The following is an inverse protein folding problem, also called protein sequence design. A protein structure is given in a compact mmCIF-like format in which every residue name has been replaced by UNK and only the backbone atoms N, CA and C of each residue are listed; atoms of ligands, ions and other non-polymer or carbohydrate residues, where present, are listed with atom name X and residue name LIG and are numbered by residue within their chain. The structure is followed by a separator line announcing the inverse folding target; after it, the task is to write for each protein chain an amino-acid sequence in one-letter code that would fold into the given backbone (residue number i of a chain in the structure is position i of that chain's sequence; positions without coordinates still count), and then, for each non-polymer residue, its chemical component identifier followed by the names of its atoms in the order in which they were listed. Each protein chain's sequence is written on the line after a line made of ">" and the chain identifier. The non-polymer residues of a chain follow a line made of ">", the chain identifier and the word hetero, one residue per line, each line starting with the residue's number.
data_IF_296229415103
#
_entry.id   IF_296229415103
#
_cell.length_a   1.000
_cell.length_b   1.000
_cell.length_c   1.000
_cell.angle_alpha   90.00
_cell.angle_beta   90.00
_cell.angle_gamma   90.00
#
_symmetry.space_group_name_H-M   'P 1'
#
loop_
_entity.id
_entity.type
_entity.pdbx_description
1 polymer ?
#
# COMPACT_ATOMS: atom_id res chain seq x y z
N UNK A 1 -16.33 26.11 5.62
CA UNK A 1 -14.73 25.80 6.40
C UNK A 1 -13.77 24.54 5.88
N UNK A 2 -12.79 25.37 5.88
CA UNK A 2 -11.27 24.97 5.11
C UNK A 2 -10.64 23.88 5.92
N UNK A 3 -10.54 22.62 5.74
CA UNK A 3 -10.36 21.63 5.48
C UNK A 3 -8.57 22.05 6.11
N UNK A 4 -8.19 22.97 5.76
CA UNK A 4 -6.60 23.20 6.09
C UNK A 4 -6.11 23.71 7.03
N UNK A 5 -7.50 24.52 8.19
CA UNK A 5 -7.06 24.82 9.39
C UNK A 5 -7.45 23.98 9.99
N UNK A 6 -8.40 22.87 10.32
CA UNK A 6 -8.14 21.52 11.02
C UNK A 6 -6.93 20.54 10.88
N UNK A 7 -6.31 20.46 10.20
CA UNK A 7 -4.91 19.91 10.04
C UNK A 7 -4.03 20.35 10.98
N UNK A 8 -4.06 21.57 11.32
CA UNK A 8 -2.69 22.85 12.36
C UNK A 8 -3.29 21.84 13.80
N UNK A 9 -4.32 21.40 13.73
CA UNK A 9 -4.66 21.31 14.93
C UNK A 9 -3.73 20.21 15.66
N UNK A 10 -3.31 20.04 17.34
CA UNK A 10 -2.67 19.23 17.67
C UNK A 10 -2.84 17.82 17.66
N UNK A 11 -4.24 17.39 17.36
CA UNK A 11 -4.73 16.15 17.52
C UNK A 11 -5.33 15.32 16.30
N UNK A 12 -4.22 15.88 15.40
CA UNK A 12 -4.22 14.85 14.41
C UNK A 12 -4.86 13.49 14.21
N UNK A 13 -4.95 12.95 15.25
CA UNK A 13 -5.32 11.37 15.58
C UNK A 13 -7.04 11.79 15.31
N UNK A 14 -7.93 13.16 15.60
CA UNK A 14 -9.31 13.10 15.52
C UNK A 14 -9.79 13.12 14.41
N UNK A 15 -8.89 14.71 13.70
CA UNK A 15 -8.63 14.48 12.11
C UNK A 15 -8.98 13.05 10.94
N UNK A 16 -7.78 12.24 11.60
CA UNK A 16 -8.05 10.82 10.64
C UNK A 16 -9.32 10.14 11.11
N UNK A 17 -9.82 9.80 12.46
CA UNK A 17 -10.93 9.46 12.89
C UNK A 17 -12.01 10.21 11.73
N UNK A 18 -11.97 11.64 11.73
CA UNK A 18 -13.27 11.93 11.10
C UNK A 18 -13.18 11.76 9.64
N UNK A 19 -12.18 12.04 9.18
CA UNK A 19 -11.84 11.22 7.42
C UNK A 19 -12.18 9.49 7.76
N UNK A 20 -11.59 8.70 8.36
CA UNK A 20 -12.26 7.72 8.62
C UNK A 20 -13.28 7.02 8.94
N UNK A 21 -14.82 7.84 9.45
CA UNK A 21 -15.81 8.05 9.21
C UNK A 21 -16.41 8.50 8.05
N UNK A 22 -16.20 9.37 7.16
CA UNK A 22 -16.25 10.01 5.49
C UNK A 22 -16.15 8.83 4.67
N UNK A 23 -15.35 7.49 4.82
CA UNK A 23 -15.35 6.86 3.78
C UNK A 23 -15.87 5.47 4.71
N UNK A 24 -16.71 4.89 4.23
CA UNK A 24 -17.04 3.38 4.28
C UNK A 24 -18.24 3.13 5.26
N UNK A 25 -19.19 3.42 5.66
CA UNK A 25 -19.66 2.50 6.84
C UNK A 25 -21.64 3.35 6.50
N UNK A 26 -21.43 4.62 6.37
CA UNK A 26 -23.07 5.60 6.11
C UNK A 26 -23.29 5.84 5.32
N UNK A 27 -22.61 5.81 3.82
CA UNK A 27 -23.43 6.52 2.44
C UNK A 27 -22.92 4.72 1.72
N UNK A 28 -23.07 4.02 1.60
CA UNK A 28 -23.76 2.98 1.14
C UNK A 28 -24.90 2.88 0.55
N UNK A 29 -25.33 3.85 -0.47
CA UNK A 29 -26.45 4.10 -1.50
C UNK A 29 -26.04 2.93 -2.36
N UNK A 30 -26.40 1.39 -2.34
CA UNK A 30 -25.79 0.64 -3.41
C UNK A 30 -26.60 1.37 -4.96
N UNK A 31 -26.83 2.36 -4.98
CA UNK A 31 -26.87 3.10 -6.37
C UNK A 31 -25.86 3.58 -6.96
N UNK A 32 -25.79 3.36 -8.02
CA UNK A 32 -25.01 4.18 -8.78
C UNK A 32 -24.78 5.58 -9.01
N UNK A 33 -24.21 6.30 -8.97
CA UNK A 33 -24.31 7.77 -9.48
C UNK A 33 -24.42 7.57 -11.23
N UNK A 34 -25.77 8.31 -11.10
CA UNK A 34 -26.63 8.32 -12.45
C UNK A 34 -26.15 9.71 -13.29
N UNK A 35 -25.67 10.54 -12.68
CA UNK A 35 -25.34 12.35 -12.55
C UNK A 35 -23.78 12.30 -13.23
N UNK A 36 -23.63 13.00 -14.05
CA UNK A 36 -22.16 13.47 -14.38
C UNK A 36 -22.29 14.76 -14.98
N UNK A 37 -21.47 15.73 -14.92
CA UNK A 37 -21.14 17.65 -15.59
C UNK A 37 -20.43 17.07 -16.82
N UNK A 38 -21.17 17.49 -18.09
CA UNK A 38 -20.29 17.78 -18.99
C UNK A 38 -19.47 18.92 -18.98
N UNK A 39 -18.90 18.41 -20.02
CA UNK A 39 -17.42 19.65 -20.31
C UNK A 39 -18.07 20.70 -20.70
N UNK A 40 -19.43 21.51 -20.68
CA UNK A 40 -20.31 22.18 -20.59
C UNK A 40 -20.38 22.99 -19.72
N UNK A 41 -20.64 21.96 -18.15
CA UNK A 41 -20.80 22.46 -16.79
C UNK A 41 -22.68 22.28 -16.74
N UNK A 42 -22.92 21.56 -17.85
CA UNK A 42 -25.00 21.24 -17.72
C UNK A 42 -24.50 19.74 -16.99
N UNK A 43 -25.68 19.00 -16.81
CA UNK A 43 -26.10 17.84 -15.91
C UNK A 43 -26.43 16.88 -16.88
N UNK A 44 -25.99 15.74 -17.05
CA UNK A 44 -26.31 14.79 -18.09
C UNK A 44 -26.92 13.50 -16.66
N UNK A 45 -28.26 13.10 -16.81
CA UNK A 45 -28.78 12.15 -16.33
C UNK A 45 -29.10 11.00 -17.31
N UNK A 46 -28.89 10.98 -18.18
CA UNK A 46 -29.30 9.87 -18.98
C UNK A 46 -28.29 8.70 -19.23
N UNK A 47 -28.25 7.57 -18.77
CA UNK A 47 -27.64 6.33 -18.38
C UNK A 47 -26.65 6.22 -19.47
N UNK A 48 -26.42 6.16 -21.17
CA UNK A 48 -26.20 5.58 -22.11
C UNK A 48 -24.83 6.90 -22.17
N UNK A 49 -24.78 8.13 -21.88
CA UNK A 49 -23.99 9.42 -21.78
C UNK A 49 -23.44 9.23 -20.59
N UNK A 50 -23.97 8.97 -19.34
CA UNK A 50 -23.35 8.72 -18.26
C UNK A 50 -22.04 7.81 -18.16
N UNK A 51 -22.32 6.42 -18.66
CA UNK A 51 -21.45 5.41 -19.23
C UNK A 51 -20.41 5.72 -20.03
N UNK A 52 -21.30 6.42 -21.60
CA UNK A 52 -19.90 6.61 -22.44
C UNK A 52 -18.89 7.43 -21.99
N UNK A 53 -19.49 8.75 -21.15
CA UNK A 53 -18.52 9.99 -20.31
C UNK A 53 -17.94 9.22 -19.74
N UNK A 54 -17.79 8.68 -18.54
CA UNK A 54 -17.32 7.68 -17.80
C UNK A 54 -16.09 6.91 -18.71
N UNK A 55 -16.47 6.25 -19.50
CA UNK A 55 -15.45 5.25 -20.20
C UNK A 55 -14.31 6.38 -21.19
N UNK A 56 -15.04 7.32 -21.42
CA UNK A 56 -14.06 8.08 -22.38
C UNK A 56 -13.23 8.87 -21.23
N UNK A 57 -13.42 9.58 -20.33
CA UNK A 57 -13.07 9.73 -19.04
C UNK A 57 -11.88 8.99 -18.50
N UNK A 58 -12.15 7.68 -18.37
CA UNK A 58 -11.42 6.89 -17.86
C UNK A 58 -10.21 6.39 -18.90
N UNK A 59 -10.55 6.13 -19.63
CA UNK A 59 -9.58 6.06 -20.93
C UNK A 59 -8.76 7.52 -21.00
N UNK A 60 -9.20 8.07 -21.03
CA UNK A 60 -8.24 9.73 -21.23
C UNK A 60 -7.26 9.57 -19.84
N UNK A 61 -7.61 9.42 -18.73
CA UNK A 61 -6.63 8.90 -17.33
C UNK A 61 -5.48 8.01 -17.78
N UNK A 62 -5.45 7.04 -18.42
CA UNK A 62 -4.60 5.82 -19.06
C UNK A 62 -3.79 6.01 -19.93
N UNK A 63 -3.76 7.80 -20.97
CA UNK A 63 -3.71 7.90 -22.28
C UNK A 63 -2.56 9.25 -22.36
N UNK A 64 -2.18 9.17 -20.84
CA UNK A 64 -1.07 10.15 -20.47
C UNK A 64 0.06 9.20 -20.94
N UNK A 65 0.62 10.18 -22.28
CA UNK A 65 1.95 9.35 -22.31
C UNK A 65 2.87 10.19 -22.05
N UNK A 66 2.79 9.86 -20.16
CA UNK A 66 3.81 9.59 -19.36
C UNK A 66 5.11 9.13 -19.86
N UNK A 67 5.77 10.16 -20.55
CA UNK A 67 7.59 10.09 -20.73
C UNK A 67 7.82 9.26 -19.62
N UNK A 68 7.54 8.03 -18.81
CA UNK A 68 7.93 7.10 -17.83
C UNK A 68 9.43 7.55 -17.74
N UNK A 69 9.82 7.09 -18.88
CA UNK A 69 11.37 6.87 -19.33
C UNK A 69 12.12 8.11 -19.18
N UNK A 70 11.68 9.31 -19.10
CA UNK A 70 12.28 10.86 -19.17
C UNK A 70 12.45 10.47 -17.61
N UNK A 71 11.10 10.54 -16.61
CA UNK A 71 11.13 10.94 -15.40
C UNK A 71 12.33 9.73 -14.84
N UNK A 72 12.27 7.97 -14.87
CA UNK A 72 13.36 7.30 -14.34
C UNK A 72 14.75 7.60 -14.73
N UNK A 73 14.57 7.92 -16.17
CA UNK A 73 16.09 8.47 -16.49
C UNK A 73 16.40 9.57 -15.96
N UNK A 74 16.02 10.79 -15.48
CA UNK A 74 16.14 12.14 -14.88
C UNK A 74 16.69 11.64 -13.65
N UNK A 75 16.05 10.86 -12.86
CA UNK A 75 15.55 10.40 -11.41
C UNK A 75 17.22 9.23 -11.09
N UNK A 76 16.95 8.86 -12.17
CA UNK A 76 18.54 8.03 -12.33
C UNK A 76 19.93 8.84 -11.83
N UNK A 77 19.77 9.55 -12.79
CA UNK A 77 20.65 10.19 -13.10
C UNK A 77 21.45 11.39 -11.95
N UNK A 78 19.66 11.76 -11.54
CA UNK A 78 19.80 12.51 -9.77
C UNK A 78 20.40 11.35 -8.68
N UNK A 79 20.38 10.52 -8.86
CA UNK A 79 21.16 9.52 -8.00
C UNK A 79 22.15 9.11 -8.20
N UNK A 80 22.39 9.22 -9.86
CA UNK A 80 24.08 8.91 -9.90
C UNK A 80 24.70 9.97 -9.25
N UNK A 81 24.79 11.21 -9.63
CA UNK A 81 24.75 12.62 -8.91
C UNK A 81 25.05 12.95 -7.84
N UNK A 82 24.60 12.10 -6.84
CA UNK A 82 24.31 12.30 -5.48
C UNK A 82 23.12 13.80 -5.12
N UNK A 83 22.70 14.46 -6.26
CA UNK A 83 22.05 15.35 -5.81
C UNK A 83 20.65 15.22 -5.58
N UNK A 84 20.21 14.07 -5.35
CA UNK A 84 18.84 13.72 -4.44
C UNK A 84 20.11 13.09 -2.69
N UNK A 85 20.62 13.91 -2.40
CA UNK A 85 21.15 13.51 -1.38
C UNK A 85 19.19 12.81 -0.38
N UNK A 86 19.75 11.25 -0.15
CA UNK A 86 18.66 10.94 0.81
C UNK A 86 19.13 11.73 2.18
N UNK A 87 18.13 12.37 2.51
CA UNK A 87 17.91 13.09 3.80
C UNK A 87 17.42 11.87 4.64
N UNK A 88 18.55 10.56 4.93
CA UNK A 88 17.95 10.19 6.36
C UNK A 88 18.49 10.63 7.12
N UNK A 89 17.24 11.12 8.09
CA UNK A 89 17.46 10.86 9.61
C UNK A 89 17.82 9.31 9.81
N UNK A 90 18.77 8.98 9.98
CA UNK A 90 19.90 7.82 10.68
C UNK A 90 18.75 6.80 10.97
N UNK A 91 17.96 6.13 9.73
CA UNK A 91 17.56 4.52 10.03
C UNK A 91 19.11 4.57 9.73
N UNK A 92 19.44 3.53 10.80
CA UNK A 92 20.85 2.62 10.71
C UNK A 92 19.89 1.70 9.99
N UNK A 93 20.27 1.11 9.04
CA UNK A 93 19.80 0.20 8.50
C UNK A 93 21.38 -1.19 8.71
N UNK A 94 21.90 -1.29 9.39
CA UNK A 94 22.90 -2.30 9.76
C UNK A 94 21.95 -3.66 10.22
N UNK A 95 20.72 -3.21 10.58
CA UNK A 95 20.20 -4.31 11.30
C UNK A 95 19.30 -5.48 10.46
N UNK A 96 19.50 -4.26 9.29
CA UNK A 96 19.06 -4.99 8.39
C UNK A 96 19.91 -6.51 7.71
N UNK A 97 21.24 -6.26 7.92
CA UNK A 97 22.44 -7.11 7.53
C UNK A 97 22.43 -8.40 8.43
N UNK A 98 21.92 -8.33 9.91
CA UNK A 98 21.43 -8.82 10.49
C UNK A 98 21.24 -10.82 10.86
N UNK A 99 21.61 -11.98 11.12
CA UNK A 99 20.07 -13.05 11.15
C UNK A 99 19.00 -12.64 11.67
N UNK A 100 17.95 -12.84 10.93
CA UNK A 100 16.46 -13.04 11.95
C UNK A 100 16.55 -13.53 12.93
N UNK A 101 16.19 -13.46 14.07
CA UNK A 101 16.26 -13.45 15.21
C UNK A 101 15.02 -14.27 15.27
N UNK A 102 14.82 -15.23 16.25
CA UNK A 102 13.31 -16.08 16.69
C UNK A 102 12.20 -15.12 16.79
N UNK A 103 13.13 -13.82 17.93
CA UNK A 103 11.71 -12.35 18.52
C UNK A 103 10.80 -12.20 17.44
N UNK A 104 11.84 -11.60 16.57
CA UNK A 104 11.49 -11.17 15.42
C UNK A 104 10.50 -12.15 14.87
N UNK A 105 10.81 -13.23 14.33
CA UNK A 105 9.75 -13.90 13.72
C UNK A 105 8.12 -14.19 14.69
N UNK A 106 8.85 -14.57 15.87
CA UNK A 106 7.40 -14.39 17.06
C UNK A 106 6.56 -12.98 16.94
N UNK A 107 6.92 -11.96 16.84
CA UNK A 107 6.52 -10.94 16.59
C UNK A 107 5.73 -10.48 15.75
N UNK A 108 6.50 -10.79 14.66
CA UNK A 108 5.63 -10.83 12.81
C UNK A 108 4.31 -11.62 13.10
N UNK A 109 4.72 -13.52 13.88
CA UNK A 109 3.51 -13.95 13.89
C UNK A 109 2.72 -13.62 14.46
N UNK A 110 2.67 -13.02 16.15
CA UNK A 110 1.63 -12.67 16.95
C UNK A 110 0.78 -11.25 16.20
N UNK A 111 1.50 -10.56 15.16
CA UNK A 111 0.76 -9.16 14.20
C UNK A 111 -0.01 -10.01 13.56
N UNK A 112 0.17 -11.34 13.12
CA UNK A 112 -0.34 -11.73 11.60
C UNK A 112 -1.93 -11.32 12.50
N UNK A 113 -2.93 -11.20 11.45
CA UNK A 113 -4.11 -10.40 11.27
C UNK A 113 -4.49 -11.82 10.85
N UNK A 114 -5.60 -12.22 12.47
CA UNK A 114 -6.14 -13.62 12.40
C UNK A 114 -7.38 -13.47 11.34
N UNK A 115 -7.70 -14.79 10.98
CA UNK A 115 -8.88 -15.04 9.85
C UNK A 115 -8.48 -14.07 8.81
N UNK A 116 -7.47 -13.78 8.35
CA UNK A 116 -7.44 -13.50 6.42
C UNK A 116 -7.27 -14.34 5.90
N UNK A 117 -7.85 -14.17 4.37
CA UNK A 117 -7.43 -15.31 3.33
C UNK A 117 -5.79 -15.87 3.80
N UNK A 118 -5.17 -17.26 3.48
CA UNK A 118 -4.07 -17.23 3.68
C UNK A 118 -3.39 -16.95 2.21
N UNK A 119 -2.06 -16.52 2.57
CA UNK A 119 -1.66 -15.90 0.72
C UNK A 119 -0.72 -16.73 0.02
N UNK A 120 -0.18 -16.75 -1.28
CA UNK A 120 0.31 -17.90 -1.99
C UNK A 120 1.19 -19.00 -1.06
N UNK A 121 1.46 -18.52 0.15
CA UNK A 121 2.80 -19.33 1.28
C UNK A 121 1.78 -20.49 1.98
N UNK A 122 0.60 -20.09 1.66
CA UNK A 122 -0.71 -20.80 2.45
C UNK A 122 -0.62 -20.84 3.81
N UNK A 123 0.03 -19.53 4.49
CA UNK A 123 0.18 -20.13 6.29
C UNK A 123 -0.96 -19.50 6.91
N UNK A 124 -1.84 -20.68 7.02
CA UNK A 124 -3.51 -20.38 8.05
C UNK A 124 -3.29 -19.55 8.98
N UNK A 125 -4.05 -18.32 9.08
CA UNK A 125 -4.13 -16.91 10.11
C UNK A 125 -5.08 -17.92 11.16
N UNK A 126 -4.86 -18.92 11.55
CA UNK A 126 -6.43 -19.78 12.15
C UNK A 126 -5.38 -20.51 13.46
N UNK A 127 -5.65 -19.85 14.81
CA UNK A 127 -5.15 -20.16 16.23
C UNK A 127 -3.76 -19.32 16.51
N UNK A 128 -4.44 -18.65 17.73
CA UNK A 128 -2.97 -18.58 18.47
C UNK A 128 -2.37 -19.09 19.01
N UNK A 129 -2.65 -20.48 19.33
CA UNK A 129 -1.90 -21.56 19.88
C UNK A 129 -1.03 -22.23 19.20
N UNK A 130 -0.89 -21.93 17.61
CA UNK A 130 -0.40 -22.49 16.58
C UNK A 130 0.73 -21.21 15.99
N UNK A 131 0.68 -20.08 16.89
CA UNK A 131 1.76 -18.94 16.35
C UNK A 131 3.09 -19.37 16.62
N UNK A 132 2.90 -20.08 17.79
CA UNK A 132 4.89 -20.88 18.30
C UNK A 132 5.18 -21.72 17.49
N UNK A 133 4.13 -22.62 16.72
CA UNK A 133 4.40 -23.95 15.79
C UNK A 133 5.18 -23.01 14.58
N UNK A 134 4.17 -21.89 14.03
CA UNK A 134 4.05 -21.14 12.82
C UNK A 134 5.51 -20.25 12.80
N UNK A 135 5.84 -19.57 14.06
CA UNK A 135 7.25 -19.21 14.22
C UNK A 135 8.67 -19.69 14.20
N UNK A 136 8.64 -20.81 15.00
CA UNK A 136 9.56 -22.31 14.58
C UNK A 136 9.84 -22.60 13.01
N UNK A 137 8.37 -22.46 12.67
CA UNK A 137 8.43 -23.27 10.92
C UNK A 137 9.08 -22.30 9.91
N UNK A 138 8.51 -20.96 10.43
CA UNK A 138 8.91 -19.63 9.46
C UNK A 138 10.46 -19.77 9.56
N UNK A 139 11.03 -19.66 10.44
CA UNK A 139 12.52 -19.69 11.03
C UNK A 139 12.97 -20.85 10.27
N UNK A 140 12.43 -21.92 10.45
CA UNK A 140 13.58 -23.17 9.71
C UNK A 140 13.80 -22.67 8.13
N UNK A 141 12.23 -22.40 7.53
CA UNK A 141 12.23 -22.25 6.12
C UNK A 141 13.15 -20.82 5.96
N UNK A 142 13.51 -19.97 6.54
CA UNK A 142 13.98 -19.11 6.05
C UNK A 142 15.62 -19.73 5.92
N UNK A 143 16.03 -20.24 7.09
CA UNK A 143 17.28 -21.18 7.24
C UNK A 143 17.44 -21.56 6.13
N UNK A 144 16.53 -22.33 5.46
CA UNK A 144 16.87 -24.29 4.73
C UNK A 144 17.34 -22.86 3.57
N UNK A 145 16.19 -22.18 3.02
CA UNK A 145 16.42 -21.06 1.67
C UNK A 145 17.56 -20.42 1.69
N UNK A 146 17.79 -19.88 2.64
CA UNK A 146 19.45 -19.26 2.58
C UNK A 146 20.74 -20.50 2.47
N UNK A 147 20.76 -21.54 3.12
CA UNK A 147 21.84 -22.64 2.72
C UNK A 147 21.29 -22.91 1.31
N UNK A 148 20.40 -23.29 0.85
CA UNK A 148 20.48 -24.00 -0.67
C UNK A 148 20.90 -22.30 -1.65
N UNK A 149 20.76 -21.27 -1.01
CA UNK A 149 21.32 -20.10 -2.07
C UNK A 149 23.19 -19.97 -1.79
N UNK A 150 23.62 -20.21 -0.71
CA UNK A 150 24.83 -20.66 -0.68
C UNK A 150 25.75 -21.45 -1.08
N UNK A 151 24.58 -22.87 -1.54
CA UNK A 151 25.28 -23.57 -2.29
C UNK A 151 25.15 -24.12 -3.87
N UNK A 152 24.58 -22.58 -4.28
CA UNK A 152 24.25 -22.22 -6.23
C UNK A 152 25.50 -20.89 -6.23
N UNK A 153 26.05 -20.70 -5.58
CA UNK A 153 27.17 -20.05 -5.86
C UNK A 153 28.24 -20.22 -5.36
N UNK A 154 28.75 -21.92 -4.67
CA UNK A 154 30.27 -22.39 -4.74
C UNK A 154 30.01 -22.85 -5.95
#
# INVERSE_FOLDING_TARGET
>A
MDLLTELEKPNSRDFWKQIGKIRISNDRRDQIPWEVIDDTGEVIMDKECVLQKWKTDYQTLFNDQTDSMLYDECHLDRIKKGEISSDPELVDTSCLNEPITRCEVEKAVSRLKLRKAAGIDNIPAENAELQYELSILVHNMIRRRRALKSNLHS
#
